data_IF_260767807848
#
_entry.id   IF_260767807848
#
_cell.length_a   1.000
_cell.length_b   1.000
_cell.length_c   1.000
_cell.angle_alpha   90.00
_cell.angle_beta   90.00
_cell.angle_gamma   90.00
#
_symmetry.space_group_name_H-M   'P 1'
#
loop_
_entity.id
_entity.type
_entity.pdbx_description
1 polymer ?
#
# COMPACT_ATOMS: atom_id res chain seq x y z
N UNK A 1 18.14 -4.81 -11.71
CA UNK A 1 17.14 -4.21 -11.66
C UNK A 1 16.12 -5.37 -11.25
N UNK A 2 15.60 -5.27 -10.63
CA UNK A 2 14.36 -6.24 -9.83
C UNK A 2 13.14 -5.95 -10.44
N UNK A 3 12.45 -7.26 -11.01
CA UNK A 3 10.89 -7.64 -12.11
C UNK A 3 10.46 -7.74 -10.29
N UNK A 4 8.71 -6.79 -10.21
CA UNK A 4 7.88 -7.29 -9.46
C UNK A 4 6.64 -8.13 -10.38
N UNK A 5 6.54 -9.31 -10.08
CA UNK A 5 5.55 -10.05 -11.04
C UNK A 5 4.27 -10.23 -10.11
N UNK A 6 3.66 -9.10 -10.03
CA UNK A 6 1.94 -9.46 -9.16
C UNK A 6 1.49 -10.33 -9.50
N UNK A 7 1.09 -10.79 -9.06
CA UNK A 7 -0.37 -11.91 -9.58
C UNK A 7 -1.45 -11.06 -9.29
N UNK A 8 -2.73 -10.79 -9.75
CA UNK A 8 -3.91 -10.87 -8.96
C UNK A 8 -3.80 -12.10 -9.14
N UNK A 9 -4.18 -12.65 -7.70
CA UNK A 9 -5.01 -14.00 -7.24
C UNK A 9 -6.54 -13.66 -6.94
N UNK A 10 -7.24 -14.41 -8.16
CA UNK A 10 -8.45 -14.22 -7.71
C UNK A 10 -8.61 -14.86 -6.21
N UNK A 11 -9.49 -14.37 -5.34
CA UNK A 11 -9.93 -15.14 -4.89
C UNK A 11 -11.43 -15.78 -4.71
N UNK A 12 -10.63 -16.62 -5.29
CA UNK A 12 -12.17 -18.26 -5.52
C UNK A 12 -13.03 -18.16 -4.60
N UNK A 13 -14.44 -17.40 -4.85
CA UNK A 13 -15.38 -18.16 -4.16
C UNK A 13 -16.57 -18.49 -5.08
N UNK A 14 -17.29 -19.47 -5.24
CA UNK A 14 -18.27 -19.53 -6.50
C UNK A 14 -19.20 -19.00 -6.21
N UNK A 15 -19.76 -17.62 -6.35
CA UNK A 15 -21.28 -17.33 -6.59
C UNK A 15 -21.07 -16.14 -8.07
N UNK A 16 -21.57 -16.22 -9.27
CA UNK A 16 -21.52 -15.22 -9.98
C UNK A 16 -22.82 -14.35 -9.87
N UNK A 17 -22.14 -12.80 -9.66
CA UNK A 17 -22.06 -11.53 -9.26
C UNK A 17 -21.78 -10.39 -9.59
N UNK A 18 -20.00 -10.74 -8.93
CA UNK A 18 -18.87 -9.99 -8.59
C UNK A 18 -17.98 -9.48 -9.90
N UNK A 19 -18.36 -10.31 -10.91
CA UNK A 19 -17.03 -9.65 -12.09
C UNK A 19 -16.88 -8.45 -12.38
N UNK A 20 -18.14 -7.55 -12.63
CA UNK A 20 -17.69 -6.17 -12.99
C UNK A 20 -16.83 -5.47 -11.89
N UNK A 21 -16.78 -5.85 -10.51
CA UNK A 21 -15.86 -4.87 -9.39
C UNK A 21 -15.18 -5.40 -9.51
N UNK A 22 -13.95 -6.81 -10.04
CA UNK A 22 -13.04 -6.80 -10.11
C UNK A 22 -12.39 -6.55 -11.45
N UNK A 23 -13.12 -6.69 -12.27
CA UNK A 23 -12.69 -5.83 -13.42
C UNK A 23 -12.43 -4.10 -13.31
N UNK A 24 -12.96 -3.77 -13.09
CA UNK A 24 -12.86 -2.25 -12.81
C UNK A 24 -11.90 -1.99 -11.56
N UNK A 25 -11.70 -2.38 -11.10
CA UNK A 25 -10.14 -2.47 -10.08
C UNK A 25 -8.78 -2.68 -10.66
N UNK A 26 -8.91 -3.31 -11.29
CA UNK A 26 -7.64 -3.80 -12.32
C UNK A 26 -7.46 -2.96 -13.17
N UNK A 27 -8.15 -2.52 -14.42
CA UNK A 27 -8.18 -1.14 -15.01
C UNK A 27 -8.27 0.16 -14.25
N UNK A 28 -9.14 0.66 -13.31
CA UNK A 28 -8.39 1.30 -12.53
C UNK A 28 -6.42 1.33 -12.14
N UNK A 29 -6.31 0.24 -11.07
CA UNK A 29 -4.85 -0.16 -10.59
C UNK A 29 -3.97 0.04 -12.51
N UNK A 30 -4.04 0.00 -13.34
CA UNK A 30 -3.70 -0.01 -14.72
C UNK A 30 -3.60 1.12 -15.15
N UNK A 31 -4.34 1.95 -15.02
CA UNK A 31 -4.66 3.82 -15.49
C UNK A 31 -3.78 4.37 -14.64
N UNK A 32 -3.90 4.05 -13.34
CA UNK A 32 -2.66 4.52 -11.96
C UNK A 32 -1.51 4.17 -12.19
N UNK A 33 -1.04 3.25 -12.83
CA UNK A 33 0.35 2.89 -12.99
C UNK A 33 0.89 2.73 -14.68
N UNK A 34 0.19 3.25 -15.28
CA UNK A 34 0.53 3.89 -16.72
C UNK A 34 0.75 5.70 -16.38
N UNK A 35 -0.23 6.34 -15.32
CA UNK A 35 0.07 7.80 -15.04
C UNK A 35 1.17 7.77 -14.19
N UNK A 36 1.58 6.91 -13.28
CA UNK A 36 2.64 7.32 -12.81
C UNK A 36 4.10 6.57 -13.55
N UNK A 37 3.75 6.21 -14.29
CA UNK A 37 5.12 5.63 -15.49
C UNK A 37 5.96 4.48 -14.51
N UNK A 38 4.98 3.66 -14.04
CA UNK A 38 5.62 2.21 -12.91
C UNK A 38 5.11 1.16 -13.74
N UNK A 39 4.08 1.46 -15.00
CA UNK A 39 3.86 0.15 -16.06
C UNK A 39 4.77 -0.01 -17.02
N UNK A 40 5.15 -1.24 -17.02
CA UNK A 40 6.55 -1.90 -17.88
C UNK A 40 5.05 -2.51 -18.55
N UNK A 41 4.58 -3.75 -18.73
CA UNK A 41 3.58 -4.54 -19.80
C UNK A 41 2.28 -4.68 -18.25
N UNK A 42 1.09 -5.09 -19.44
CA UNK A 42 0.31 -5.90 -18.79
C UNK A 42 -0.48 -6.41 -19.76
N UNK A 43 -1.03 -7.97 -19.43
CA UNK A 43 -1.56 -9.16 -20.22
C UNK A 43 -2.12 -9.67 -19.30
N UNK A 44 -2.75 -10.84 -19.92
CA UNK A 44 -3.33 -12.02 -19.97
C UNK A 44 -1.96 -13.70 -20.00
N UNK A 45 -1.91 -14.34 -18.37
CA UNK A 45 -1.12 -14.98 -18.20
C UNK A 45 -1.76 -16.49 -19.12
N UNK A 46 -1.47 -17.62 -19.48
CA UNK A 46 -1.53 -18.51 -20.43
C UNK A 46 -2.95 -19.21 -19.45
N UNK A 47 -2.84 -19.48 -18.05
CA UNK A 47 -4.19 -19.83 -17.44
C UNK A 47 -5.30 -18.41 -17.91
N UNK A 48 -5.58 -17.40 -18.30
CA UNK A 48 -6.64 -16.58 -18.65
C UNK A 48 -6.45 -15.30 -17.25
N UNK A 49 -5.45 -15.82 -16.37
CA UNK A 49 -5.38 -14.91 -15.28
C UNK A 49 -5.05 -13.46 -15.71
N UNK A 50 -5.30 -12.20 -15.40
CA UNK A 50 -4.55 -11.19 -15.63
C UNK A 50 -3.23 -10.72 -14.66
N UNK A 51 -2.57 -9.96 -15.57
CA UNK A 51 -0.95 -10.09 -14.98
C UNK A 51 -0.20 -8.77 -15.43
N UNK A 52 0.49 -8.31 -14.93
CA UNK A 52 1.01 -6.51 -14.66
C UNK A 52 2.58 -6.73 -14.33
N UNK A 53 3.16 -6.19 -15.19
CA UNK A 53 5.09 -5.92 -14.89
C UNK A 53 4.86 -4.90 -14.70
N UNK A 54 5.68 -4.00 -13.03
CA UNK A 54 5.93 -3.07 -12.97
C UNK A 54 6.92 -3.00 -12.96
N UNK A 55 7.68 -1.55 -12.62
CA UNK A 55 9.23 -1.34 -11.85
C UNK A 55 8.77 -1.40 -10.71
N UNK A 56 9.69 -2.70 -10.15
CA UNK A 56 9.90 -2.46 -8.37
C UNK A 56 10.87 -1.80 -7.88
N UNK A 57 10.42 -1.42 -6.60
CA UNK A 57 11.95 -1.53 -5.64
C UNK A 57 11.72 -2.00 -4.52
N UNK A 58 12.99 -2.69 -3.93
CA UNK A 58 13.16 -3.37 -3.16
C UNK A 58 12.40 -2.80 -1.52
N UNK A 59 11.93 -3.92 -0.85
CA UNK A 59 10.77 -3.67 0.27
C UNK A 59 10.56 -4.33 0.80
N UNK A 60 10.26 -4.40 2.13
CA UNK A 60 9.33 -5.53 2.45
C UNK A 60 8.07 -5.27 3.76
N UNK A 61 7.18 -5.71 3.81
CA UNK A 61 6.16 -4.81 4.31
C UNK A 61 6.29 -4.96 6.28
N UNK A 62 6.21 -3.97 6.81
CA UNK A 62 7.19 -3.95 8.77
C UNK A 62 7.20 -5.03 8.88
N UNK A 63 6.28 -5.77 9.39
CA UNK A 63 6.05 -7.14 9.57
C UNK A 63 6.80 -8.05 9.62
N UNK A 64 7.24 -8.39 7.95
CA UNK A 64 8.01 -8.68 8.04
C UNK A 64 9.57 -8.80 7.82
N UNK A 65 9.81 -7.94 8.71
CA UNK A 65 11.14 -7.62 9.19
C UNK A 65 11.51 -8.29 10.57
N UNK A 66 12.10 -8.99 10.71
CA UNK A 66 13.21 -8.86 11.97
C UNK A 66 13.44 -8.11 12.81
N UNK A 67 14.15 -7.21 12.58
CA UNK A 67 14.44 -6.45 13.67
C UNK A 67 13.54 -5.54 14.04
N UNK A 68 12.16 -5.37 13.15
CA UNK A 68 11.01 -4.97 13.59
C UNK A 68 10.14 -6.36 15.24
N UNK A 69 10.35 -7.34 14.65
CA UNK A 69 9.86 -8.80 15.60
C UNK A 69 10.45 -8.62 16.58
N UNK A 70 11.65 -8.39 16.32
CA UNK A 70 12.79 -8.39 17.86
C UNK A 70 12.49 -7.05 18.80
N UNK A 71 12.39 -6.14 18.09
CA UNK A 71 11.87 -5.01 19.07
C UNK A 71 11.29 -4.89 19.98
N UNK A 72 11.37 -3.96 21.04
CA UNK A 72 10.59 -4.16 22.38
C UNK A 72 8.93 -3.01 22.08
N UNK A 73 8.16 -3.26 22.32
CA UNK A 73 6.82 -2.44 22.45
C UNK A 73 6.92 -0.73 22.11
N UNK A 74 7.87 -0.28 22.97
CA UNK A 74 8.57 1.10 22.54
C UNK A 74 8.98 1.16 21.08
N UNK A 75 9.81 0.54 20.86
CA UNK A 75 10.60 0.77 19.63
C UNK A 75 9.77 0.38 18.34
N UNK A 76 9.03 -0.98 18.48
CA UNK A 76 7.83 -0.99 17.55
C UNK A 76 6.72 0.25 17.23
N UNK A 77 6.14 0.50 18.03
CA UNK A 77 5.35 2.13 17.99
C UNK A 77 6.50 3.34 17.25
N UNK A 78 7.23 3.47 18.15
CA UNK A 78 8.24 4.50 17.28
C UNK A 78 8.45 3.93 16.12
N UNK A 79 8.47 2.72 15.22
CA UNK A 79 8.89 2.34 14.23
C UNK A 79 7.45 2.81 13.12
N UNK A 80 6.27 1.74 13.86
CA UNK A 80 4.84 2.47 13.02
C UNK A 80 4.54 3.90 12.83
N UNK A 81 5.10 4.44 14.01
CA UNK A 81 4.94 5.92 13.84
C UNK A 81 5.59 6.79 12.81
N UNK A 82 7.05 6.08 12.45
CA UNK A 82 8.11 6.51 11.91
C UNK A 82 7.18 6.32 10.00
N UNK A 83 6.69 5.19 10.08
CA UNK A 83 5.68 4.61 8.98
C UNK A 83 4.80 5.43 8.53
N UNK A 84 4.24 5.67 9.39
CA UNK A 84 2.82 6.66 9.16
C UNK A 84 3.00 7.83 8.32
N UNK A 85 3.98 8.63 9.20
CA UNK A 85 4.53 9.38 8.52
C UNK A 85 5.51 9.58 7.11
N UNK A 86 6.30 8.85 7.17
CA UNK A 86 7.22 8.48 5.77
C UNK A 86 5.70 8.22 4.57
N UNK A 87 4.80 7.27 4.94
CA UNK A 87 4.14 6.29 4.07
C UNK A 87 2.84 8.27 3.54
N UNK A 88 2.43 8.82 4.67
CA UNK A 88 1.77 10.19 4.03
C UNK A 88 2.64 11.11 3.39
N UNK A 89 4.03 11.32 3.77
CA UNK A 89 4.83 12.60 2.97
C UNK A 89 5.29 11.46 1.62
N UNK A 90 5.52 10.73 1.26
CA UNK A 90 5.63 9.73 -0.31
C UNK A 90 4.12 9.60 -0.99
N UNK A 91 2.99 9.49 -0.27
CA UNK A 91 1.53 9.61 -1.34
C UNK A 91 1.56 10.71 -1.28
N UNK A 92 2.18 11.99 -0.76
CA UNK A 92 1.64 13.82 -0.99
C UNK A 92 2.81 13.86 -2.33
N UNK A 93 4.02 13.47 -2.12
CA UNK A 93 5.20 13.35 -3.10
C UNK A 93 4.34 13.37 -4.44
N UNK A 94 4.15 11.76 -4.19
CA UNK A 94 3.20 11.12 -5.64
C UNK A 94 1.73 11.96 -5.80
N UNK A 95 1.41 12.62 -5.02
CA UNK A 95 -0.22 13.21 -5.50
C UNK A 95 0.01 14.76 -6.34
N UNK A 96 1.42 15.18 -5.75
CA UNK A 96 2.11 16.43 -6.14
C UNK A 96 2.98 16.33 -7.70
N UNK A 97 3.64 15.19 -7.80
CA UNK A 97 4.30 14.84 -9.22
C UNK A 97 3.27 14.41 -10.47
N UNK A 98 2.36 13.25 -9.89
CA UNK A 98 1.01 12.53 -10.63
C UNK A 98 0.04 12.72 -10.48
N UNK A 99 -0.55 13.76 -9.75
CA UNK A 99 -1.73 13.85 -9.31
C UNK A 99 -2.70 12.44 -8.95
N UNK A 100 -2.00 12.00 -8.06
CA UNK A 100 -2.92 10.46 -7.77
C UNK A 100 -2.65 10.59 -6.42
N UNK A 101 -3.56 10.12 -5.51
CA UNK A 101 -3.48 10.22 -3.93
C UNK A 101 -4.00 8.82 -3.60
N UNK A 102 -3.00 8.63 -2.99
CA UNK A 102 -3.25 7.45 -2.25
C UNK A 102 -4.42 7.58 -1.24
N UNK A 103 -5.29 6.72 -1.43
CA UNK A 103 -6.63 6.67 -0.14
C UNK A 103 -6.56 5.52 0.59
N UNK A 104 -5.63 4.39 0.73
CA UNK A 104 -5.56 3.59 1.15
C UNK A 104 -5.37 3.71 3.05
N UNK A 105 -4.78 2.83 3.49
CA UNK A 105 -4.12 3.03 4.79
C UNK A 105 -2.49 1.99 4.72
N UNK A 106 -1.84 3.21 5.06
CA UNK A 106 -0.55 2.73 4.79
C UNK A 106 0.16 1.76 5.29
N UNK A 107 -0.69 1.59 6.86
CA UNK A 107 -0.27 0.53 7.49
C UNK A 107 -1.18 -1.07 7.58
N UNK A 108 -1.74 -1.05 7.10
CA UNK A 108 -2.46 -2.24 6.58
C UNK A 108 -1.75 -3.31 5.43
N UNK A 109 -1.20 -4.55 5.78
CA UNK A 109 -1.43 -5.29 5.41
C UNK A 109 -0.69 -5.57 3.75
N UNK A 110 1.10 -5.65 4.01
CA UNK A 110 1.31 -5.49 2.63
C UNK A 110 1.61 -4.62 1.82
N UNK A 111 0.47 -3.42 1.62
CA UNK A 111 0.06 -2.54 0.94
C UNK A 111 1.44 -1.58 0.94
N UNK A 112 2.08 -1.08 2.36
CA UNK A 112 3.33 -0.53 1.71
C UNK A 112 4.64 -1.23 2.22
N UNK A 113 5.72 -0.77 1.38
CA UNK A 113 6.81 -1.85 1.48
C UNK A 113 7.78 -0.70 2.22
N UNK A 114 8.73 -1.14 2.73
CA UNK A 114 9.55 -0.48 3.95
C UNK A 114 10.82 -1.29 3.58
N UNK A 115 12.06 -0.11 3.61
CA UNK A 115 13.59 -0.21 3.32
C UNK A 115 14.30 0.24 4.59
N UNK A 116 14.76 -0.76 5.75
CA UNK A 116 15.49 -0.66 6.53
C UNK A 116 17.25 -0.30 6.86
N UNK A 117 17.82 0.91 7.19
CA UNK A 117 19.19 0.66 7.33
C UNK A 117 19.20 1.07 8.93
N UNK A 118 20.56 0.23 9.61
CA UNK A 118 20.77 0.58 10.93
C UNK A 118 19.70 1.35 12.19
N UNK A 119 18.43 0.30 11.88
CA UNK A 119 17.27 0.22 12.96
C UNK A 119 16.11 1.33 12.67
N UNK A 120 16.49 1.78 11.57
CA UNK A 120 15.73 3.07 10.73
C UNK A 120 15.29 2.59 9.90
N UNK A 121 13.89 3.06 9.49
CA UNK A 121 13.33 3.24 7.66
C UNK A 121 14.28 4.36 7.04
N UNK A 122 14.22 3.95 6.09
CA UNK A 122 15.10 4.62 4.99
C UNK A 122 14.15 4.89 4.08
N UNK A 123 13.39 4.17 3.57
CA UNK A 123 12.16 4.77 2.33
C UNK A 123 11.07 3.68 2.57
N UNK A 124 10.48 4.18 2.33
CA UNK A 124 8.61 3.79 2.01
C UNK A 124 8.70 3.42 0.34
N UNK A 125 7.44 2.73 0.02
CA UNK A 125 6.80 2.25 -1.04
C UNK A 125 5.35 1.90 -0.39
N UNK A 126 4.17 2.75 -1.02
CA UNK A 126 3.45 2.61 -1.38
C UNK A 126 3.20 1.69 -2.70
N UNK A 127 2.05 0.96 -2.48
CA UNK A 127 1.82 -0.22 -3.26
C UNK A 127 -0.19 -0.27 -2.86
N UNK A 128 -0.23 -1.30 -3.72
CA UNK A 128 -1.80 -1.38 -3.56
C UNK A 128 -2.28 -0.16 -4.13
N UNK A 129 -2.11 -0.20 -5.81
CA UNK A 129 -2.39 0.85 -6.81
C UNK A 129 -3.70 0.95 -7.21
N UNK A 130 -4.39 -0.37 -6.72
CA UNK A 130 -6.16 0.23 -7.00
C UNK A 130 -6.94 0.92 -5.57
N UNK A 131 -6.22 1.65 -5.08
CA UNK A 131 -6.35 2.85 -3.42
C UNK A 131 -5.82 3.94 -3.46
N UNK A 132 -5.76 4.73 -5.23
CA UNK A 132 -4.98 5.82 -5.77
C UNK A 132 -6.96 6.19 -6.07
N UNK A 133 -6.79 7.69 -5.84
CA UNK A 133 -7.75 8.39 -6.29
C UNK A 133 -7.17 9.76 -7.48
N UNK A 134 -7.49 10.01 -8.55
CA UNK A 134 -6.95 11.44 -9.42
C UNK A 134 -7.07 12.57 -8.62
N UNK A 135 -6.29 13.77 -8.40
CA UNK A 135 -6.58 14.69 -7.87
C UNK A 135 -5.52 15.71 -8.54
N UNK A 136 -6.09 17.03 -8.48
CA UNK A 136 -5.97 18.26 -8.76
C UNK A 136 -4.12 18.38 -8.36
N UNK A 137 -3.11 18.78 -9.29
CA UNK A 137 -2.03 18.83 -7.99
C UNK A 137 -1.93 20.11 -7.47
N UNK A 138 -2.55 21.32 -7.36
CA UNK A 138 -2.17 22.19 -6.51
C UNK A 138 -2.95 22.39 -5.44
N UNK A 139 -4.25 21.24 -5.00
CA UNK A 139 -4.57 20.87 -3.53
C UNK A 139 -2.85 20.87 -2.46
N UNK A 140 -3.34 21.96 -1.41
CA UNK A 140 -2.39 22.00 -0.56
C UNK A 140 -1.61 20.91 0.32
N UNK A 141 -0.72 21.10 0.16
CA UNK A 141 0.33 19.92 1.14
C UNK A 141 -0.39 19.67 2.57
N UNK A 142 -0.36 20.42 2.99
CA UNK A 142 -1.08 20.30 4.73
C UNK A 142 -2.44 19.38 4.75
N UNK A 143 -3.24 20.06 3.32
CA UNK A 143 -4.44 19.13 3.77
C UNK A 143 -4.45 18.08 3.39
N UNK A 144 -3.53 17.63 1.72
CA UNK A 144 -3.15 16.02 1.62
C UNK A 144 -2.73 15.47 2.63
N UNK A 145 -1.36 16.32 3.40
CA UNK A 145 -0.92 15.05 5.01
C UNK A 145 -1.95 14.70 6.10
N UNK A 146 -3.01 15.58 6.03
CA UNK A 146 -4.33 15.97 7.60
C UNK A 146 -5.34 14.54 6.85
N UNK A 147 -5.45 14.78 5.72
CA UNK A 147 -6.15 14.16 4.76
C UNK A 147 -5.46 12.09 4.72
N UNK A 148 -4.23 12.22 4.49
CA UNK A 148 -3.48 10.80 4.80
C UNK A 148 -3.68 10.49 6.19
N UNK A 149 -3.18 11.29 7.48
CA UNK A 149 -3.37 10.54 8.53
C UNK A 149 -4.56 10.52 9.19
N UNK A 150 -5.44 10.75 8.97
CA UNK A 150 -7.12 10.20 8.96
C UNK A 150 -7.14 9.47 8.50
N UNK A 151 -6.79 9.10 6.88
CA UNK A 151 -7.18 7.81 6.73
C UNK A 151 -6.48 6.40 7.39
N UNK A 152 -5.39 6.98 8.50
CA UNK A 152 -4.39 5.80 9.22
C UNK A 152 -5.44 5.66 10.10
N UNK A 153 -5.83 6.50 11.11
CA UNK A 153 -6.78 6.59 12.26
C UNK A 153 -8.39 5.94 11.85
N UNK A 154 -8.94 6.54 10.76
CA UNK A 154 -9.98 6.51 10.84
C UNK A 154 -10.30 4.47 10.49
N UNK A 155 -8.92 3.74 10.37
CA UNK A 155 -9.09 2.14 10.26
C UNK A 155 -8.46 1.59 11.62
N UNK A 156 -7.59 2.10 12.51
CA UNK A 156 -6.91 1.61 13.56
C UNK A 156 -8.31 1.52 14.85
N UNK A 157 -9.35 1.72 14.56
CA UNK A 157 -11.21 1.85 15.19
C UNK A 157 -11.64 0.54 14.59
N UNK A 158 -11.30 -0.14 13.48
CA UNK A 158 -12.12 -1.18 12.55
C UNK A 158 -11.00 -2.22 13.10
N UNK A 159 -10.05 -2.39 13.65
CA UNK A 159 -9.02 -3.63 13.89
C UNK A 159 -9.58 -3.98 15.40
N UNK A 160 -10.64 -4.76 16.19
CA UNK A 160 -10.80 -5.62 17.14
C UNK A 160 -9.37 -5.36 18.08
N UNK A 161 -9.63 -4.59 19.01
CA UNK A 161 -8.65 -5.08 20.14
C UNK A 161 -8.19 -6.33 20.41
N UNK A 162 -6.92 -6.84 20.34
CA UNK A 162 -6.21 -7.98 20.84
C UNK A 162 -6.86 -8.89 22.00
N UNK A 163 -8.01 -10.03 21.69
CA UNK A 163 -8.30 -10.69 22.59
C UNK A 163 -7.48 -10.67 24.13
N UNK A 164 -8.00 -10.56 24.82
CA UNK A 164 -7.65 -10.73 26.50
C UNK A 164 -6.93 -12.45 26.30
N UNK A 165 -5.78 -12.46 27.48
CA UNK A 165 -5.27 -13.77 27.10
C UNK A 165 -6.58 -14.63 27.30
N UNK A 166 -6.06 -16.00 27.33
CA UNK A 166 -7.12 -16.67 27.74
C UNK A 166 -6.94 -16.76 29.88
N UNK A 167 -7.79 -16.67 30.59
CA UNK A 167 -7.64 -16.59 32.02
C UNK A 167 -7.93 -17.95 32.12
N UNK A 168 -6.61 -18.26 32.89
CA UNK A 168 -6.67 -19.78 33.78
C UNK A 168 -7.11 -19.99 34.73
#
# INVERSE_FOLDING_TARGET
>A
MTLLVMRAVPRSHPSASSQPVLADAVYHQVNVLKHTNQLLEAGHLPSGAAAMIIYGKAGKPLQDIDFYNKADSSKQFSLQKALEDMACEEAVRIAKEYGVLYTGSPLLDGRTLVAISDGQITSVLLTGWSDYAFVEKDAPKEEMMKFCRAMCEYKATFTPPPLPPPRS
#
